data_IF_433623810764
#
_entry.id   IF_433623810764
#
_cell.length_a   1.000
_cell.length_b   1.000
_cell.length_c   1.000
_cell.angle_alpha   90.00
_cell.angle_beta   90.00
_cell.angle_gamma   90.00
#
_symmetry.space_group_name_H-M   'P 1'
#
loop_
_entity.id
_entity.type
_entity.pdbx_description
1 polymer ?
#
# COMPACT_ATOMS: atom_id res chain seq x y z
N UNK A 1 -21.13 -9.02 -6.80
CA UNK A 1 -19.44 -8.76 -6.32
C UNK A 1 -18.59 -10.12 -6.10
N UNK A 2 -17.28 -9.45 -6.57
CA UNK A 2 -16.33 -10.59 -6.72
C UNK A 2 -16.07 -10.52 -5.29
N UNK A 3 -15.97 -11.87 -4.57
CA UNK A 3 -14.91 -12.26 -3.11
C UNK A 3 -13.59 -11.83 -3.58
N UNK A 4 -12.67 -10.72 -3.74
CA UNK A 4 -11.51 -10.93 -3.72
C UNK A 4 -10.69 -11.53 -2.99
N UNK A 5 -11.31 -12.13 -1.92
CA UNK A 5 -10.72 -13.23 -1.40
C UNK A 5 -11.07 -14.66 -1.60
N UNK A 6 -11.82 -14.63 -2.28
CA UNK A 6 -11.99 -16.06 -2.71
C UNK A 6 -10.57 -16.25 -4.53
N UNK A 7 -10.56 -15.23 -4.82
CA UNK A 7 -9.97 -14.64 -5.77
C UNK A 7 -8.90 -13.24 -6.24
N UNK A 8 -8.22 -13.30 -5.70
CA UNK A 8 -7.66 -11.90 -5.64
C UNK A 8 -7.40 -11.55 -6.97
N UNK A 9 -7.47 -10.13 -7.57
CA UNK A 9 -7.87 -9.69 -8.61
C UNK A 9 -6.33 -8.83 -9.00
N UNK A 10 -5.95 -8.70 -9.92
CA UNK A 10 -4.57 -7.76 -10.74
C UNK A 10 -4.80 -6.71 -11.31
N UNK A 11 -4.43 -6.04 -10.91
CA UNK A 11 -4.50 -4.52 -11.28
C UNK A 11 -3.26 -4.10 -12.41
N UNK A 12 -3.81 -3.27 -12.81
CA UNK A 12 -2.40 -2.65 -13.92
C UNK A 12 -2.58 -0.75 -13.84
N UNK A 13 -1.66 -0.12 -14.21
CA UNK A 13 -1.67 1.20 -14.47
C UNK A 13 -0.94 1.12 -14.97
N UNK A 14 -0.20 2.96 -15.79
CA UNK A 14 0.49 2.83 -16.98
C UNK A 14 1.96 1.93 -16.71
N UNK A 15 2.66 2.10 -15.24
CA UNK A 15 3.78 2.01 -14.91
C UNK A 15 3.98 0.05 -14.48
N UNK A 16 2.87 -0.06 -13.31
CA UNK A 16 3.28 -0.60 -12.54
C UNK A 16 1.75 -2.76 -12.75
N UNK A 17 2.05 -3.45 -12.38
CA UNK A 17 1.25 -4.02 -12.08
C UNK A 17 0.53 -4.20 -10.02
N UNK A 18 -0.11 -4.68 -10.24
CA UNK A 18 -0.22 -4.90 -8.89
C UNK A 18 -0.92 -6.38 -8.59
N UNK A 19 -0.51 -7.13 -8.15
CA UNK A 19 -1.06 -8.91 -7.83
C UNK A 19 -0.91 -8.47 -6.07
N UNK A 20 -1.42 -9.81 -5.99
CA UNK A 20 -0.97 -10.83 -3.94
C UNK A 20 0.14 -11.14 -4.26
N UNK A 21 0.64 -10.54 -3.46
CA UNK A 21 1.88 -10.83 -2.80
C UNK A 21 2.31 -12.29 -2.06
N UNK A 22 3.38 -12.47 -3.23
CA UNK A 22 4.05 -14.31 -3.40
C UNK A 22 5.45 -14.16 -2.15
N UNK A 23 5.33 -15.37 -2.03
CA UNK A 23 6.77 -15.58 -1.29
C UNK A 23 7.73 -15.90 -2.28
N UNK A 24 7.83 -15.66 -3.31
CA UNK A 24 8.96 -15.38 -4.15
C UNK A 24 9.74 -14.05 -4.23
N UNK A 25 8.96 -13.42 -4.07
CA UNK A 25 8.34 -11.32 -3.75
C UNK A 25 10.06 -11.13 -3.05
N UNK A 26 10.39 -12.37 -1.86
CA UNK A 26 10.90 -11.74 -0.62
C UNK A 26 12.24 -10.94 -1.31
N UNK A 27 13.33 -11.86 -2.09
CA UNK A 27 14.35 -11.65 -2.24
C UNK A 27 14.43 -9.99 -2.75
N UNK A 28 13.56 -9.48 -3.74
CA UNK A 28 13.07 -8.34 -4.26
C UNK A 28 12.81 -6.98 -3.36
N UNK A 29 11.75 -7.85 -2.50
CA UNK A 29 11.17 -6.61 -1.83
C UNK A 29 12.28 -6.55 -0.11
N UNK A 30 13.22 -6.72 -0.63
CA UNK A 30 13.99 -7.01 0.73
C UNK A 30 14.38 -5.84 0.79
N UNK A 31 14.82 -5.09 -0.61
CA UNK A 31 15.42 -3.99 -1.12
C UNK A 31 14.98 -2.69 -0.80
N UNK A 32 13.28 -2.66 -0.34
CA UNK A 32 12.35 -1.80 -0.20
C UNK A 32 12.50 -1.54 0.95
N UNK A 33 12.40 -2.96 2.30
CA UNK A 33 12.41 -3.14 3.79
C UNK A 33 13.43 -2.54 4.34
N UNK A 34 14.71 -3.03 3.80
CA UNK A 34 15.93 -3.00 4.44
C UNK A 34 16.57 -1.69 4.48
N UNK A 35 16.01 -0.34 3.75
CA UNK A 35 16.34 1.11 3.70
C UNK A 35 15.82 1.55 5.07
N UNK A 36 16.88 2.00 5.87
CA UNK A 36 16.69 2.20 7.03
C UNK A 36 15.81 3.85 6.89
N UNK A 37 15.94 4.97 6.28
CA UNK A 37 15.50 5.73 5.55
C UNK A 37 14.72 5.98 5.43
N UNK A 38 14.17 4.92 4.17
CA UNK A 38 12.74 4.82 3.27
C UNK A 38 11.83 4.00 4.36
N UNK A 39 11.88 3.27 5.10
CA UNK A 39 10.98 2.64 5.94
C UNK A 39 10.22 3.35 7.12
N UNK A 40 10.94 4.71 7.28
CA UNK A 40 10.94 5.52 8.22
C UNK A 40 9.58 6.47 7.77
N UNK A 41 9.24 6.21 6.10
CA UNK A 41 8.19 7.04 5.44
C UNK A 41 7.27 5.81 5.24
N UNK A 42 6.93 4.58 5.90
CA UNK A 42 5.73 3.74 5.81
C UNK A 42 4.80 4.18 7.10
N UNK A 43 3.70 3.99 6.42
CA UNK A 43 2.55 4.08 7.45
C UNK A 43 2.70 2.46 8.65
N UNK A 44 2.97 2.72 9.90
CA UNK A 44 3.59 1.62 10.57
C UNK A 44 2.35 1.73 11.55
N UNK A 45 1.47 2.73 11.71
CA UNK A 45 0.41 2.68 12.74
C UNK A 45 -0.55 2.00 12.72
N UNK A 46 -0.38 1.49 14.34
CA UNK A 46 -0.93 -0.26 14.66
C UNK A 46 -0.65 -1.84 14.52
N UNK A 47 0.35 -1.15 13.68
CA UNK A 47 1.59 -2.66 13.39
C UNK A 47 2.64 -2.99 14.47
N UNK A 48 2.82 -3.98 14.82
CA UNK A 48 4.18 -4.71 15.35
C UNK A 48 4.96 -4.23 15.00
N UNK A 49 4.98 -4.22 13.71
CA UNK A 49 6.09 -4.08 13.27
C UNK A 49 6.55 -2.88 12.70
N UNK A 50 8.18 -2.06 12.84
CA UNK A 50 8.12 -0.50 12.24
C UNK A 50 8.63 -0.86 10.91
N UNK A 51 8.87 -2.22 9.93
CA UNK A 51 8.99 -2.50 8.54
C UNK A 51 10.06 -2.52 8.13
N UNK A 52 11.10 -2.34 8.78
CA UNK A 52 12.34 -2.62 9.13
C UNK A 52 12.78 -4.35 8.82
N UNK A 53 13.32 -4.34 7.45
CA UNK A 53 13.61 -6.19 7.68
C UNK A 53 15.10 -5.94 7.14
N UNK A 54 16.11 -7.01 7.22
CA UNK A 54 17.60 -6.96 6.83
C UNK A 54 18.33 -8.26 6.60
N UNK A 55 16.96 -9.68 6.32
CA UNK A 55 17.23 -10.51 6.21
C UNK A 55 16.00 -10.82 5.10
N UNK A 56 16.24 -11.73 4.11
CA UNK A 56 15.19 -12.91 3.38
C UNK A 56 14.53 -13.19 3.89
N UNK A 57 15.12 -13.95 5.00
CA UNK A 57 14.15 -15.14 6.16
C UNK A 57 12.83 -14.37 6.47
N UNK A 58 13.34 -13.21 7.24
CA UNK A 58 12.56 -12.05 7.79
C UNK A 58 11.76 -11.10 6.70
N UNK A 59 12.13 -11.42 5.73
CA UNK A 59 10.70 -10.67 4.95
C UNK A 59 10.06 -11.89 4.49
N UNK A 60 10.55 -12.73 4.27
CA UNK A 60 9.09 -14.36 4.01
C UNK A 60 8.40 -14.45 5.21
N UNK A 61 9.07 -14.53 6.43
CA UNK A 61 8.32 -14.20 7.52
C UNK A 61 6.95 -13.51 7.74
N UNK A 62 7.63 -12.04 7.28
CA UNK A 62 6.43 -11.11 6.97
C UNK A 62 5.71 -11.20 5.45
N UNK A 63 5.72 -11.49 4.78
CA UNK A 63 5.00 -12.47 3.53
C UNK A 63 4.13 -13.62 3.90
N UNK A 64 4.69 -14.34 4.62
CA UNK A 64 4.06 -15.28 5.60
C UNK A 64 2.29 -14.96 6.09
N UNK A 65 3.04 -13.92 7.20
CA UNK A 65 2.00 -13.33 8.15
C UNK A 65 0.93 -12.51 6.99
N UNK A 66 1.29 -11.85 5.98
CA UNK A 66 0.28 -11.13 5.69
C UNK A 66 -0.46 -11.74 4.55
N UNK A 67 -0.07 -13.15 3.87
CA UNK A 67 -0.73 -13.96 3.30
C UNK A 67 -1.89 -14.90 4.52
N UNK A 68 -1.40 -14.55 5.73
CA UNK A 68 -2.30 -15.20 6.49
C UNK A 68 -3.62 -14.78 6.68
N UNK A 69 -3.03 -13.13 7.16
CA UNK A 69 -4.09 -12.21 6.88
C UNK A 69 -5.06 -12.24 5.54
N UNK A 70 -4.62 -11.96 4.82
CA UNK A 70 -5.71 -12.41 3.43
C UNK A 70 -6.45 -13.79 3.67
N UNK A 71 -5.71 -15.22 4.23
CA UNK A 71 -6.52 -15.71 4.22
C UNK A 71 -7.76 -15.66 5.47
N UNK A 72 -7.42 -14.69 6.10
CA UNK A 72 -8.04 -14.48 7.57
C UNK A 72 -9.73 -13.43 7.00
N UNK A 73 -9.37 -12.83 5.83
CA UNK A 73 -10.07 -11.83 5.29
C UNK A 73 -9.81 -10.33 5.80
N UNK A 74 -8.57 -10.27 6.30
CA UNK A 74 -8.37 -9.07 7.28
C UNK A 74 -8.12 -8.13 6.01
N UNK A 75 -7.25 -7.91 5.42
CA UNK A 75 -6.85 -6.95 4.38
C UNK A 75 -5.83 -7.81 3.15
N UNK A 76 -5.89 -7.37 2.07
CA UNK A 76 -4.80 -7.37 0.97
C UNK A 76 -3.54 -6.65 0.92
N UNK A 77 -2.57 -7.45 1.01
CA UNK A 77 -1.15 -6.65 0.28
C UNK A 77 -0.88 -7.59 -0.72
N UNK A 78 -0.80 -6.06 -2.33
CA UNK A 78 -0.13 -6.38 -3.34
C UNK A 78 0.85 -6.09 -3.11
N UNK A 79 2.03 -6.89 -3.83
CA UNK A 79 2.89 -6.33 -4.45
C UNK A 79 3.00 -5.46 -5.75
N UNK A 80 3.89 -4.03 -5.71
CA UNK A 80 4.19 -3.28 -6.65
C UNK A 80 5.10 -3.97 -7.67
N UNK A 81 5.04 -4.40 -8.90
CA UNK A 81 5.84 -4.60 -10.18
C UNK A 81 5.70 -3.93 -11.20
N UNK A 82 6.99 -2.85 -11.65
CA UNK A 82 7.26 -2.05 -12.53
C UNK A 82 7.42 -3.11 -13.81
N UNK A 83 6.23 -2.70 -14.86
CA UNK A 83 6.56 -3.59 -15.90
C UNK A 83 7.83 -3.56 -17.01
N UNK A 84 8.40 -2.33 -16.33
CA UNK A 84 9.93 -2.67 -17.20
C UNK A 84 10.92 -2.99 -16.75
N UNK A 85 10.65 -3.95 -15.92
CA UNK A 85 11.80 -5.18 -15.15
C UNK A 85 11.36 -6.51 -14.57
N UNK A 86 9.80 -6.30 -14.16
CA UNK A 86 8.96 -7.79 -13.55
C UNK A 86 9.70 -8.14 -12.09
N UNK A 87 10.47 -7.03 -11.18
CA UNK A 87 10.06 -7.42 -9.91
C UNK A 87 9.88 -6.48 -9.19
N UNK A 88 9.18 -7.03 -7.63
CA UNK A 88 8.35 -6.22 -6.77
C UNK A 88 9.30 -5.76 -6.31
N UNK A 89 8.97 -3.93 -6.48
CA UNK A 89 9.96 -2.69 -5.95
C UNK A 89 9.03 -2.98 -4.44
N UNK A 90 7.75 -3.02 -4.13
CA UNK A 90 7.52 -2.50 -2.56
C UNK A 90 5.83 -3.14 -2.75
N UNK A 91 5.01 -2.27 -1.78
CA UNK A 91 3.69 -3.07 -1.43
C UNK A 91 2.85 -2.04 -1.15
N UNK A 92 1.26 -2.23 -2.26
CA UNK A 92 0.07 -1.79 -1.47
C UNK A 92 -0.72 -2.25 -0.64
N UNK A 93 -1.36 -2.03 0.00
CA UNK A 93 -2.47 -2.63 1.25
C UNK A 93 -3.44 -1.37 1.68
N UNK A 94 -4.34 -2.24 1.05
CA UNK A 94 -6.01 -1.34 1.19
C UNK A 94 -6.44 -2.38 2.61
N UNK A 95 -6.85 -1.72 3.81
CA UNK A 95 -7.97 -2.03 5.10
C UNK A 95 -9.03 -2.15 4.03
N UNK A 96 -9.93 -3.22 3.96
CA UNK A 96 -11.00 -3.16 3.79
C UNK A 96 -12.00 -2.77 4.63
N UNK A 97 -13.50 -2.84 4.40
CA UNK A 97 -14.52 -2.04 5.62
C UNK A 97 -14.68 -0.73 5.43
N UNK A 98 -15.13 -0.46 6.98
CA UNK A 98 -14.99 0.85 7.09
C UNK A 98 -14.24 2.08 6.94
N UNK A 99 -12.63 0.95 7.43
CA UNK A 99 -11.64 2.20 7.68
C UNK A 99 -10.90 2.86 6.33
N UNK A 100 -10.97 1.88 4.93
CA UNK A 100 -10.25 2.44 3.72
C UNK A 100 -8.93 3.04 3.91
N UNK A 101 -8.36 2.19 4.71
CA UNK A 101 -6.93 2.62 4.94
C UNK A 101 -6.08 2.74 3.57
N UNK A 102 -5.39 2.98 2.77
CA UNK A 102 -4.40 3.08 1.91
C UNK A 102 -2.87 2.98 2.71
N UNK A 103 -1.99 1.62 2.54
CA UNK A 103 -1.03 1.72 2.41
C UNK A 103 -0.22 1.55 1.22
N UNK A 104 1.26 2.48 0.93
CA UNK A 104 1.87 2.55 -0.36
C UNK A 104 3.12 2.57 0.56
N UNK A 105 4.26 1.03 0.23
CA UNK A 105 5.25 1.46 0.76
C UNK A 105 5.89 1.03 -0.67
N UNK A 106 7.00 2.02 -1.11
CA UNK A 106 7.93 1.23 -2.20
C UNK A 106 9.08 1.79 -2.03
N UNK A 107 10.36 1.08 -2.66
CA UNK A 107 11.70 1.62 -2.59
C UNK A 107 12.26 2.60 -2.83
N UNK A 108 13.09 3.51 -2.52
CA UNK A 108 13.30 4.74 -2.77
C UNK A 108 13.28 5.39 -3.86
N UNK A 109 14.15 4.80 -5.06
CA UNK A 109 14.18 4.98 -6.36
C UNK A 109 12.30 5.14 -7.12
N UNK A 110 11.56 4.57 -6.81
CA UNK A 110 9.91 4.26 -7.02
C UNK A 110 9.10 5.65 -6.25
N UNK A 111 9.60 5.89 -5.05
CA UNK A 111 8.71 6.91 -4.37
C UNK A 111 9.08 8.29 -4.85
N UNK A 112 8.34 8.34 -5.79
CA UNK A 112 8.06 9.51 -6.71
C UNK A 112 6.19 9.83 -6.81
N UNK A 113 6.27 11.38 -6.87
CA UNK A 113 4.94 11.62 -7.10
C UNK A 113 4.26 11.09 -7.99
N UNK A 114 4.76 10.50 -9.26
CA UNK A 114 3.77 9.96 -10.20
C UNK A 114 3.78 8.83 -10.04
N UNK A 115 4.38 7.77 -9.02
CA UNK A 115 4.10 6.45 -8.95
C UNK A 115 2.71 6.71 -7.97
N UNK A 116 3.06 7.09 -7.14
CA UNK A 116 1.90 7.48 -5.95
C UNK A 116 0.32 7.85 -6.41
N UNK A 117 0.58 9.07 -7.73
CA UNK A 117 -0.51 9.45 -8.62
C UNK A 117 -0.60 8.09 -9.22
N UNK A 118 -0.18 7.33 -9.77
CA UNK A 118 -0.52 6.40 -10.15
C UNK A 118 -1.73 5.12 -9.75
N UNK A 119 -0.89 4.41 -8.87
CA UNK A 119 -1.43 4.07 -7.53
C UNK A 119 -2.44 4.48 -7.03
N UNK A 120 -2.68 5.82 -6.53
CA UNK A 120 -4.23 6.65 -5.76
C UNK A 120 -5.34 6.20 -6.79
N UNK A 121 -4.94 6.83 -7.95
CA UNK A 121 -6.11 7.10 -8.91
C UNK A 121 -6.81 5.27 -9.29
N UNK A 122 -5.71 4.27 -9.31
CA UNK A 122 -6.11 2.72 -9.18
C UNK A 122 -6.99 2.71 -8.17
N UNK A 123 -6.60 3.28 -7.05
CA UNK A 123 -7.23 2.92 -5.87
C UNK A 123 -8.82 3.40 -6.22
N UNK A 124 -8.75 4.52 -6.38
CA UNK A 124 -10.05 5.19 -6.01
C UNK A 124 -11.21 4.48 -7.31
N UNK A 125 -10.30 4.18 -8.78
CA UNK A 125 -11.21 3.81 -9.79
C UNK A 125 -11.38 2.32 -9.79
N UNK A 126 -11.06 1.55 -9.04
CA UNK A 126 -11.16 0.21 -8.70
C UNK A 126 -11.17 -0.70 -7.50
N UNK A 127 -9.92 0.06 -6.65
CA UNK A 127 -10.28 -0.60 -5.20
C UNK A 127 -11.63 -0.27 -4.47
N UNK A 128 -12.14 0.87 -4.61
CA UNK A 128 -13.32 1.22 -3.87
C UNK A 128 -14.32 0.41 -4.24
N UNK A 129 -14.77 -0.41 -5.14
CA UNK A 129 -15.94 -0.83 -5.77
C UNK A 129 -15.56 -2.06 -5.32
N UNK A 130 -13.92 -3.04 -5.66
CA UNK A 130 -13.98 -4.61 -5.31
C UNK A 130 -13.96 -4.62 -3.96
N UNK A 131 -13.34 -3.21 -2.87
CA UNK A 131 -13.40 -3.64 -1.46
C UNK A 131 -14.64 -3.52 -0.73
N UNK A 132 -15.50 -2.67 -1.69
CA UNK A 132 -16.79 -1.92 -0.59
C UNK A 132 -16.26 -1.13 0.20
N UNK A 133 -15.36 0.16 0.55
CA UNK A 133 -14.88 0.83 0.61
C UNK A 133 -15.78 2.47 0.25
N UNK A 134 -16.56 3.15 1.66
CA UNK A 134 -17.05 4.38 1.00
C UNK A 134 -15.67 5.58 1.26
N UNK A 135 -14.53 5.70 1.31
CA UNK A 135 -13.72 6.45 1.72
C UNK A 135 -11.97 6.01 1.37
N UNK A 136 -10.81 6.41 1.28
CA UNK A 136 -10.14 6.32 0.90
C UNK A 136 -9.40 7.38 2.27
N UNK A 137 -8.46 6.52 2.87
CA UNK A 137 -7.70 7.38 3.48
C UNK A 137 -5.98 7.31 3.83
N UNK A 138 -5.12 8.14 3.57
CA UNK A 138 -3.65 8.01 3.49
C UNK A 138 -3.23 8.53 4.73
N UNK A 139 -1.95 8.31 5.34
CA UNK A 139 -1.26 9.06 6.27
C UNK A 139 -0.53 10.03 5.50
N UNK A 140 -0.03 11.07 5.76
CA UNK A 140 0.23 12.27 4.90
C UNK A 140 1.94 12.77 6.19
N UNK A 141 1.63 12.32 7.32
CA UNK A 141 2.47 13.11 8.74
C UNK A 141 3.89 12.28 7.96
N UNK A 142 3.78 11.26 7.82
CA UNK A 142 5.41 10.56 7.04
C UNK A 142 5.89 10.75 5.88
N UNK A 143 5.23 11.22 4.70
CA UNK A 143 5.53 12.22 3.44
C UNK A 143 5.17 13.03 3.03
N UNK A 144 5.44 14.74 3.69
CA UNK A 144 4.64 15.54 3.58
C UNK A 144 5.11 16.11 2.59
N UNK A 145 6.42 15.76 2.22
CA UNK A 145 6.81 15.63 0.43
C UNK A 145 5.90 15.57 -0.49
N UNK A 146 4.53 15.05 -0.57
CA UNK A 146 3.60 14.28 -1.37
C UNK A 146 2.15 15.19 -0.80
N UNK A 147 2.16 15.90 -0.05
CA UNK A 147 0.72 16.45 0.62
C UNK A 147 -0.18 16.92 -0.77
N UNK A 148 0.65 17.93 -1.76
CA UNK A 148 0.45 18.40 -2.63
C UNK A 148 -0.08 17.78 -3.70
N UNK A 149 0.61 16.66 -3.76
CA UNK A 149 0.26 15.54 -5.24
C UNK A 149 -1.24 14.92 -4.30
N UNK A 150 -1.01 14.23 -3.47
CA UNK A 150 -2.21 13.97 -2.84
C UNK A 150 -3.64 15.07 -2.77
N UNK A 151 -3.64 16.19 -2.45
CA UNK A 151 -4.45 16.74 -2.27
C UNK A 151 -5.20 17.27 -3.78
N UNK A 152 -4.13 17.36 -4.72
CA UNK A 152 -4.42 17.47 -6.32
C UNK A 152 -5.44 16.47 -6.84
N UNK A 153 -5.13 15.27 -5.94
CA UNK A 153 -6.19 14.24 -6.37
C UNK A 153 -7.35 13.81 -5.43
N UNK A 154 -7.29 15.36 -4.79
CA UNK A 154 -9.22 15.74 -3.87
C UNK A 154 -8.75 15.07 -3.00
N UNK A 155 -8.09 14.68 -2.06
CA UNK A 155 -7.86 14.54 -1.02
C UNK A 155 -8.00 15.56 0.24
N UNK A 156 -8.46 15.89 1.20
CA UNK A 156 -8.68 16.87 2.36
C UNK A 156 -7.90 16.31 3.78
N UNK A 157 -7.31 17.25 4.27
CA UNK A 157 -7.19 16.49 5.97
C UNK A 157 -8.26 15.67 6.63
N UNK A 158 -7.89 14.67 7.17
CA UNK A 158 -9.30 14.25 7.80
C UNK A 158 -9.53 14.96 8.45
N UNK A 159 -11.22 14.90 9.29
CA UNK A 159 -11.50 15.41 10.55
C UNK A 159 -12.17 14.51 11.45
N UNK A 160 -12.14 13.69 10.57
CA UNK A 160 -13.44 12.44 11.45
C UNK A 160 -12.15 11.02 11.83
N UNK A 161 -11.14 10.78 10.94
CA UNK A 161 -10.17 9.41 11.02
C UNK A 161 -8.85 9.86 11.68
N UNK A 162 -9.15 9.56 12.93
CA UNK A 162 -7.49 9.40 13.30
C UNK A 162 -6.77 10.73 13.09
N UNK A 163 -7.04 12.49 13.64
CA UNK A 163 -6.62 13.51 12.86
C UNK A 163 -5.48 13.51 13.94
N UNK A 164 -4.96 13.12 15.27
CA UNK A 164 -4.02 13.55 15.70
C UNK A 164 -2.92 12.59 14.93
N UNK A 165 -2.78 11.48 14.12
CA UNK A 165 -2.05 11.09 13.14
C UNK A 165 -1.94 11.82 11.94
N UNK A 166 -2.74 12.44 11.12
CA UNK A 166 -2.12 13.27 10.18
C UNK A 166 -2.54 12.64 8.43
N UNK A 167 -3.95 11.96 9.05
CA UNK A 167 -4.61 11.84 7.88
C UNK A 167 -4.96 12.59 7.00
N UNK A 168 -5.32 12.17 5.26
CA UNK A 168 -5.93 12.85 4.25
C UNK A 168 -6.73 11.55 3.98
N UNK A 169 -7.77 12.59 3.39
CA UNK A 169 -9.12 11.32 3.09
C UNK A 169 -9.97 11.86 2.00
N UNK A 170 -10.32 10.84 0.89
CA UNK A 170 -10.75 10.97 -0.50
C UNK A 170 -12.13 10.32 0.26
N UNK A 171 -13.59 10.67 -0.07
CA UNK A 171 -15.01 10.59 0.19
C UNK A 171 -15.40 10.28 -1.08
N UNK A 172 -16.09 9.25 -1.53
CA UNK A 172 -16.44 8.79 -2.44
C UNK A 172 -17.93 9.00 -2.90
#
# INVERSE_FOLDING_TARGET
MKNIYEQCPTYETESFVLRLVKLEDAETLLSCYSDKDNVKKFNADFCTSDFYYSTVEEMENCIKFWLEEYQKQYYVRFSVIPKSNNKAIGTVEIFGGEAGVLRIDLSAEYNTEKSFDEIIRLTIEQFVDDFGIDSVKIKTSNIPEKINCIENLGFVPSNTYRTEFGYHEYNI
#
